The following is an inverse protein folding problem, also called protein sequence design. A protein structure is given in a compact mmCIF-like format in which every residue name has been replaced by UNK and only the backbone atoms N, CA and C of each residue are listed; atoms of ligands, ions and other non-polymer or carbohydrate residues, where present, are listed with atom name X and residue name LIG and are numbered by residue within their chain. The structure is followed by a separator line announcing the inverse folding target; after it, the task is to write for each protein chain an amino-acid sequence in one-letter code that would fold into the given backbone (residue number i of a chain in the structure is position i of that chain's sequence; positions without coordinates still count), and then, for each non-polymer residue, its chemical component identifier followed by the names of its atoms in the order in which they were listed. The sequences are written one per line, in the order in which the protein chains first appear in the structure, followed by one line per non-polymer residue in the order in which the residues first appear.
data_IF_059428764538
#
_entry.id   IF_059428764538
#
_cell.length_a   1.000
_cell.length_b   1.000
_cell.length_c   1.000
_cell.angle_alpha   90.00
_cell.angle_beta   90.00
_cell.angle_gamma   90.00
#
_symmetry.space_group_name_H-M   'P 1'
#
loop_
_entity.id
_entity.type
_entity.pdbx_description
1 polymer ?
#
# COMPACT_ATOMS: atom_id res chain seq x y z
N UNK A 1 45.43 57.47 52.02
CA UNK A 1 45.20 56.35 52.05
C UNK A 1 44.44 55.47 51.36
N UNK A 2 43.77 55.85 50.55
CA UNK A 2 42.64 55.38 50.03
C UNK A 2 42.84 54.46 49.13
N UNK A 3 42.05 52.78 49.46
CA UNK A 3 42.43 51.73 48.14
C UNK A 3 41.36 51.11 47.69
N UNK A 4 41.51 51.57 46.46
CA UNK A 4 39.94 51.39 45.87
C UNK A 4 40.09 49.59 45.36
N UNK A 5 39.42 48.53 45.64
CA UNK A 5 38.97 47.42 45.41
C UNK A 5 37.98 47.34 44.34
N UNK A 6 38.21 46.89 43.24
CA UNK A 6 37.26 47.23 41.84
C UNK A 6 37.49 45.53 41.94
N UNK A 7 36.17 45.35 42.22
CA UNK A 7 35.16 43.51 42.12
C UNK A 7 34.96 43.70 40.78
N UNK A 8 35.39 42.39 39.85
CA UNK A 8 34.97 42.14 38.68
C UNK A 8 34.01 41.23 38.77
N UNK A 9 32.59 41.27 38.59
CA UNK A 9 31.26 40.83 38.17
C UNK A 9 31.83 39.58 37.02
N UNK A 10 31.91 38.44 37.15
CA UNK A 10 31.97 37.18 36.23
C UNK A 10 30.19 37.33 36.12
N UNK A 11 30.12 37.57 34.76
CA UNK A 11 28.72 37.24 34.45
C UNK A 11 28.98 35.75 33.62
N UNK A 12 28.67 35.06 34.18
CA UNK A 12 28.25 33.66 33.65
C UNK A 12 27.34 33.67 32.98
N UNK A 13 28.00 33.59 30.93
CA UNK A 13 27.13 32.98 29.92
C UNK A 13 26.34 32.36 29.93
N UNK A 14 25.18 31.53 30.22
CA UNK A 14 24.44 30.34 29.61
C UNK A 14 24.85 30.00 28.47
N UNK A 15 25.68 29.11 28.69
CA UNK A 15 26.68 28.14 27.12
C UNK A 15 24.83 27.73 26.35
N UNK A 16 24.48 28.64 25.20
CA UNK A 16 23.97 28.38 24.57
C UNK A 16 24.43 27.03 23.52
N UNK A 17 23.05 26.13 24.22
CA UNK A 17 23.25 24.49 23.30
C UNK A 17 22.86 25.45 21.84
N UNK A 18 23.83 25.19 20.94
CA UNK A 18 23.84 25.01 19.60
C UNK A 18 22.93 24.24 19.05
N UNK A 19 22.30 24.57 17.95
CA UNK A 19 21.28 23.54 17.51
C UNK A 19 22.45 22.63 17.06
N UNK A 20 22.64 20.94 17.01
CA UNK A 20 23.13 20.37 16.70
C UNK A 20 22.63 19.76 14.96
N UNK A 21 23.01 20.52 13.96
CA UNK A 21 22.33 20.14 13.14
C UNK A 21 23.38 19.15 12.37
N UNK A 22 23.00 17.34 13.17
CA UNK A 22 23.08 16.25 13.08
C UNK A 22 21.77 15.91 12.11
N UNK A 23 21.97 15.92 11.06
CA UNK A 23 20.46 15.46 10.25
C UNK A 23 20.29 14.08 10.32
N UNK A 24 20.24 13.80 11.42
CA UNK A 24 19.64 12.13 11.79
C UNK A 24 18.05 12.25 13.05
N UNK A 25 17.52 12.15 11.97
CA UNK A 25 16.22 11.86 12.18
C UNK A 25 16.37 10.84 13.81
N UNK A 26 15.82 10.67 14.72
CA UNK A 26 15.88 9.84 15.99
C UNK A 26 15.25 9.28 16.15
N UNK A 27 15.49 7.34 16.03
CA UNK A 27 14.95 6.21 15.74
C UNK A 27 13.47 6.90 16.13
N UNK A 28 13.12 7.21 17.60
CA UNK A 28 11.65 7.22 17.83
C UNK A 28 10.67 8.22 16.81
N UNK A 29 11.64 9.18 15.99
CA UNK A 29 10.89 9.68 15.74
C UNK A 29 10.64 9.22 13.81
N UNK A 30 11.13 8.86 13.34
CA UNK A 30 11.21 8.05 12.50
C UNK A 30 10.19 6.69 12.37
N UNK A 31 10.14 5.99 13.98
CA UNK A 31 8.97 5.32 13.78
C UNK A 31 7.54 5.98 14.09
N UNK A 32 6.92 7.53 14.87
CA UNK A 32 6.23 8.15 14.68
C UNK A 32 6.00 8.56 13.31
N UNK A 33 6.92 8.71 12.27
CA UNK A 33 6.57 9.02 10.87
C UNK A 33 5.95 7.73 10.30
N UNK A 34 6.33 6.67 10.01
CA UNK A 34 5.85 5.21 10.12
C UNK A 34 4.34 4.78 9.99
N UNK A 35 4.25 4.83 11.57
CA UNK A 35 2.86 4.82 12.01
C UNK A 35 1.66 5.83 11.42
N UNK A 36 2.45 7.38 11.50
CA UNK A 36 1.16 7.54 10.68
C UNK A 36 0.87 7.45 9.03
N UNK A 37 2.01 6.91 8.21
CA UNK A 37 1.81 6.72 7.00
C UNK A 37 1.10 5.40 6.99
N UNK A 38 1.66 4.58 7.84
CA UNK A 38 0.60 3.17 7.72
C UNK A 38 -0.37 3.67 8.04
N UNK A 39 -0.80 4.43 8.98
CA UNK A 39 -2.62 4.73 9.16
C UNK A 39 -3.26 5.09 8.28
N UNK A 40 -2.53 6.14 6.94
CA UNK A 40 -3.39 6.67 6.39
C UNK A 40 -3.00 5.81 4.61
N UNK A 41 -2.35 4.97 4.68
CA UNK A 41 -2.34 3.92 3.88
C UNK A 41 -3.35 2.56 4.12
N UNK A 42 -3.91 2.15 5.43
CA UNK A 42 -4.79 1.55 6.09
C UNK A 42 -6.06 1.54 5.58
N UNK A 43 -5.79 3.19 6.05
CA UNK A 43 -6.92 3.86 6.35
C UNK A 43 -8.18 3.70 4.31
N UNK A 44 -6.92 4.38 3.78
CA UNK A 44 -7.03 4.49 2.02
C UNK A 44 -7.57 2.68 1.53
N UNK A 45 -7.11 1.47 2.46
CA UNK A 45 -7.16 0.61 1.36
C UNK A 45 -8.84 0.37 2.55
N UNK A 46 -8.91 0.41 3.22
CA UNK A 46 -10.39 -0.18 4.02
C UNK A 46 -11.02 0.77 3.45
N UNK A 47 -11.06 2.20 3.30
CA UNK A 47 -12.10 3.05 1.84
C UNK A 47 -11.96 2.59 0.69
N UNK A 48 -11.43 1.83 0.02
CA UNK A 48 -11.32 0.91 -0.99
C UNK A 48 -11.92 -0.48 -0.81
N UNK A 49 -11.77 -0.94 0.36
CA UNK A 49 -12.34 -2.31 0.80
C UNK A 49 -14.35 -1.81 0.46
N UNK A 50 -14.22 -0.87 1.63
CA UNK A 50 -15.70 -0.46 1.55
C UNK A 50 -16.41 -0.38 0.02
N UNK A 51 -15.87 0.46 -0.90
CA UNK A 51 -15.98 0.59 -2.16
C UNK A 51 -16.40 -0.88 -2.92
N UNK A 52 -15.25 -1.94 -2.60
CA UNK A 52 -14.76 -2.84 -3.26
C UNK A 52 -16.38 -3.86 -2.63
N UNK A 53 -16.54 -3.44 -1.53
CA UNK A 53 -17.92 -4.32 -1.12
C UNK A 53 -19.26 -3.75 -1.69
N UNK A 54 -19.50 -2.76 -2.00
CA UNK A 54 -20.50 -2.05 -2.43
C UNK A 54 -20.67 -2.57 -4.15
N UNK A 55 -19.71 -2.81 -4.54
CA UNK A 55 -19.72 -3.45 -6.21
C UNK A 55 -19.30 -4.50 -6.32
N UNK A 56 -19.24 -5.43 -5.43
CA UNK A 56 -18.63 -7.00 -4.76
C UNK A 56 -19.47 -7.61 -6.25
N UNK A 57 -20.42 -7.56 -6.45
CA UNK A 57 -21.42 -8.59 -7.51
C UNK A 57 -20.82 -8.13 -8.72
N UNK A 58 -20.84 -6.64 -9.79
CA UNK A 58 -19.95 -6.32 -10.45
C UNK A 58 -18.66 -6.64 -11.05
N UNK A 59 -17.74 -6.83 -9.57
CA UNK A 59 -16.77 -7.28 -9.91
C UNK A 59 -16.74 -8.76 -9.91
N UNK A 60 -17.00 -9.39 -8.84
CA UNK A 60 -17.19 -10.58 -8.70
C UNK A 60 -17.44 -11.28 -10.51
N UNK A 61 -18.88 -10.69 -10.83
CA UNK A 61 -19.19 -11.46 -12.73
C UNK A 61 -17.76 -10.96 -13.29
N UNK A 62 -17.30 -9.62 -13.18
CA UNK A 62 -16.25 -10.26 -14.05
C UNK A 62 -14.60 -10.57 -14.01
N UNK A 63 -14.78 -10.76 -12.68
CA UNK A 63 -13.57 -11.79 -12.52
C UNK A 63 -14.05 -13.48 -12.52
N UNK A 64 -15.46 -13.81 -12.71
CA UNK A 64 -15.91 -15.00 -12.82
C UNK A 64 -16.10 -15.20 -14.26
N UNK A 65 -16.02 -14.21 -15.06
CA UNK A 65 -15.91 -15.00 -16.79
C UNK A 65 -15.18 -15.51 -17.24
N UNK A 66 -13.68 -15.24 -17.00
CA UNK A 66 -12.85 -16.33 -17.84
C UNK A 66 -12.58 -17.64 -17.54
N UNK A 67 -12.92 -17.48 -16.04
CA UNK A 67 -13.42 -19.00 -15.59
C UNK A 67 -14.62 -20.12 -15.36
N UNK A 68 -15.47 -19.16 -16.07
CA UNK A 68 -16.78 -20.02 -16.66
C UNK A 68 -16.81 -20.52 -17.98
N UNK A 69 -16.09 -19.30 -18.67
CA UNK A 69 -15.62 -20.13 -20.20
C UNK A 69 -14.82 -21.09 -20.11
N UNK A 70 -13.75 -21.14 -19.17
CA UNK A 70 -13.22 -22.36 -18.97
C UNK A 70 -13.70 -23.59 -18.67
N UNK A 71 -14.60 -23.92 -17.52
CA UNK A 71 -15.38 -24.61 -16.93
C UNK A 71 -16.46 -25.19 -17.70
N UNK A 72 -17.03 -24.49 -19.05
CA UNK A 72 -17.73 -24.42 -19.93
C UNK A 72 -17.35 -25.45 -20.76
N UNK A 73 -15.66 -24.77 -21.10
CA UNK A 73 -15.25 -25.71 -22.49
C UNK A 73 -14.90 -27.18 -21.86
N UNK A 74 -14.43 -27.21 -20.41
CA UNK A 74 -14.11 -28.47 -19.71
C UNK A 74 -15.31 -29.46 -19.90
N UNK A 75 -16.69 -28.82 -19.53
CA UNK A 75 -18.00 -29.92 -20.12
C UNK A 75 -18.23 -29.85 -21.17
N UNK A 76 -17.93 -29.33 -21.77
CA UNK A 76 -17.84 -29.51 -23.42
C UNK A 76 -17.40 -30.77 -23.89
N UNK A 77 -15.83 -31.25 -23.52
CA UNK A 77 -15.28 -32.19 -23.57
C UNK A 77 -15.58 -33.28 -22.68
N UNK A 78 -16.62 -33.14 -21.89
CA UNK A 78 -17.05 -34.85 -21.13
C UNK A 78 -16.53 -34.77 -19.52
N UNK A 79 -15.83 -33.46 -18.78
CA UNK A 79 -15.57 -33.42 -18.11
C UNK A 79 -16.87 -32.96 -16.84
N UNK A 80 -16.38 -33.35 -15.35
CA UNK A 80 -17.60 -33.18 -14.90
C UNK A 80 -16.64 -31.98 -13.97
N UNK A 81 -16.75 -30.62 -13.91
CA UNK A 81 -16.25 -29.54 -13.22
C UNK A 81 -17.52 -28.82 -13.10
N UNK A 82 -17.43 -28.50 -11.80
CA UNK A 82 -18.67 -27.86 -10.73
C UNK A 82 -17.88 -27.29 -10.02
N UNK A 83 -18.26 -25.51 -10.30
CA UNK A 83 -17.75 -24.51 -9.20
C UNK A 83 -18.71 -24.65 -7.93
N UNK A 84 -18.57 -25.06 -6.83
CA UNK A 84 -19.51 -25.66 -5.86
C UNK A 84 -18.99 -24.88 -4.29
N UNK A 85 -19.75 -23.60 -4.14
CA UNK A 85 -19.18 -22.72 -2.90
C UNK A 85 -20.44 -23.43 -1.58
N UNK A 86 -19.45 -24.29 -1.10
CA UNK A 86 -19.95 -25.35 -0.28
C UNK A 86 -20.84 -24.90 1.05
N UNK A 87 -20.49 -23.98 1.49
CA UNK A 87 -21.25 -22.90 2.77
C UNK A 87 -21.33 -21.62 3.07
N UNK A 88 -21.94 -21.23 3.16
CA UNK A 88 -22.12 -19.45 3.78
C UNK A 88 -20.99 -19.19 4.62
N UNK A 89 -20.29 -19.37 4.71
CA UNK A 89 -18.32 -18.82 5.54
C UNK A 89 -17.98 -19.18 4.37
N UNK A 90 -17.82 -20.06 2.85
CA UNK A 90 -16.93 -19.65 2.11
C UNK A 90 -17.46 -18.89 0.74
N UNK A 91 -18.93 -18.45 0.69
CA UNK A 91 -19.46 -17.39 0.33
C UNK A 91 -18.79 -16.07 0.74
N UNK A 92 -19.08 -16.04 2.20
CA UNK A 92 -18.79 -14.98 3.23
C UNK A 92 -16.99 -14.32 2.59
N UNK A 93 -16.00 -15.34 2.94
CA UNK A 93 -14.96 -15.55 2.62
C UNK A 93 -14.62 -14.51 1.34
N UNK A 94 -14.89 -15.21 0.05
CA UNK A 94 -15.22 -14.71 -1.17
C UNK A 94 -15.29 -13.62 -1.22
N UNK A 95 -16.33 -12.96 -1.03
CA UNK A 95 -16.78 -11.62 -0.83
C UNK A 95 -15.76 -10.78 -0.14
N UNK A 96 -15.11 -10.96 0.85
CA UNK A 96 -14.04 -10.56 1.87
C UNK A 96 -13.25 -9.86 1.31
N UNK A 97 -12.63 -11.26 0.51
CA UNK A 97 -11.35 -11.34 -0.37
C UNK A 97 -11.59 -10.33 -1.43
N UNK A 98 -12.53 -10.69 -2.19
CA UNK A 98 -12.80 -9.85 -3.55
C UNK A 98 -12.45 -8.02 -3.31
N UNK A 99 -13.40 -7.85 -1.98
CA UNK A 99 -13.39 -6.80 -1.53
C UNK A 99 -11.93 -5.96 -1.03
N UNK A 100 -10.87 -7.09 -0.49
CA UNK A 100 -9.94 -6.41 0.18
C UNK A 100 -9.25 -6.47 -0.93
N UNK A 101 -8.98 -7.23 -1.73
CA UNK A 101 -8.10 -7.14 -3.37
C UNK A 101 -8.50 -5.77 -4.09
N UNK A 102 -9.46 -5.38 -3.92
CA UNK A 102 -10.31 -4.39 -4.76
C UNK A 102 -9.54 -2.99 -4.19
N UNK A 103 -9.66 -3.39 -3.16
CA UNK A 103 -9.67 -2.12 -2.02
C UNK A 103 -8.01 -1.50 -2.33
N UNK A 104 -6.77 -2.77 -2.10
CA UNK A 104 -5.86 -2.54 -2.44
C UNK A 104 -5.34 -2.17 -3.34
N UNK A 105 -6.25 -2.87 -4.83
CA UNK A 105 -5.82 -1.85 -6.06
C UNK A 105 -6.19 -0.37 -6.30
N UNK A 106 -7.42 -0.53 -6.06
CA UNK A 106 -7.97 1.08 -6.03
C UNK A 106 -6.87 1.92 -5.22
N UNK A 107 -6.50 1.66 -3.91
CA UNK A 107 -5.79 2.40 -2.77
C UNK A 107 -4.30 2.76 -3.47
N UNK A 108 -3.94 2.20 -4.41
CA UNK A 108 -2.44 1.39 -5.04
C UNK A 108 -1.42 2.89 -5.52
N UNK A 109 -2.07 4.00 -5.54
CA UNK A 109 -1.11 5.52 -5.68
C UNK A 109 -1.27 5.98 -4.62
N UNK A 110 -2.07 5.25 -3.56
CA UNK A 110 -2.26 6.29 -2.47
C UNK A 110 -0.98 5.29 -1.24
N UNK A 111 -0.99 4.34 -1.39
CA UNK A 111 -0.21 3.65 -0.38
C UNK A 111 1.01 3.13 -1.39
N UNK A 112 1.15 3.54 -2.18
CA UNK A 112 2.65 3.23 -2.88
C UNK A 112 3.55 4.75 -2.52
N UNK A 113 2.82 6.08 -2.98
CA UNK A 113 3.31 7.52 -2.64
C UNK A 113 3.97 6.94 -1.10
N UNK A 114 2.95 6.96 -0.10
CA UNK A 114 3.46 6.60 1.37
C UNK A 114 4.30 5.57 1.72
N UNK A 115 4.39 4.92 1.23
CA UNK A 115 5.85 3.57 1.07
C UNK A 115 7.20 4.07 0.38
N UNK A 116 7.16 5.00 -0.43
CA UNK A 116 8.63 6.00 -1.29
C UNK A 116 8.60 6.80 0.15
N UNK A 117 7.18 7.62 0.21
CA UNK A 117 7.71 8.75 0.99
C UNK A 117 8.46 8.12 2.63
N UNK A 118 8.24 6.85 2.61
CA UNK A 118 8.75 6.61 4.04
C UNK A 118 10.33 5.81 3.86
N UNK A 119 10.58 5.50 2.81
CA UNK A 119 11.73 5.18 2.56
C UNK A 119 12.96 6.01 1.87
N UNK A 120 12.45 7.61 1.80
CA UNK A 120 13.22 8.59 0.99
C UNK A 120 13.36 9.81 2.49
N UNK A 121 13.14 9.17 3.59
CA UNK A 121 12.91 10.47 4.83
C UNK A 121 14.29 11.70 4.89
N UNK A 122 14.73 11.75 3.97
CA UNK A 122 16.36 13.10 4.29
C UNK A 122 16.08 13.98 2.72
N UNK A 123 14.88 13.35 1.91
CA UNK A 123 15.24 14.10 0.57
C UNK A 123 14.41 15.78 0.82
N UNK A 124 15.72 16.65 0.06
CA UNK A 124 14.96 17.78 0.02
C UNK A 124 14.46 18.34 -1.15
N UNK A 125 13.42 19.53 -0.83
CA UNK A 125 12.51 20.19 -1.87
C UNK A 125 12.06 19.41 -3.09
N UNK A 126 13.52 19.64 -3.49
CA UNK A 126 13.61 18.99 -4.97
C UNK A 126 13.51 17.53 -5.22
N UNK A 127 13.69 17.20 -4.66
CA UNK A 127 13.14 15.22 -4.79
C UNK A 127 11.73 14.85 -4.22
N UNK A 128 11.00 15.62 -3.97
CA UNK A 128 9.60 15.63 -3.83
C UNK A 128 9.33 15.26 -5.51
N UNK A 129 9.63 15.49 -6.23
CA UNK A 129 9.23 15.61 -8.35
C UNK A 129 9.50 13.82 -8.30
N UNK A 130 10.70 13.64 -7.93
CA UNK A 130 11.45 12.14 -7.61
C UNK A 130 10.12 11.03 -7.97
N UNK A 131 9.78 11.50 -6.23
CA UNK A 131 8.59 10.88 -5.40
C UNK A 131 7.70 10.19 -6.32
N UNK A 132 6.66 11.76 -7.19
CA UNK A 132 5.67 11.78 -7.82
C UNK A 132 5.95 11.28 -9.00
N UNK A 133 7.21 10.91 -10.04
CA UNK A 133 7.41 10.36 -10.74
C UNK A 133 7.43 8.87 -10.51
N UNK A 134 8.14 8.47 -9.53
CA UNK A 134 7.93 7.31 -9.54
C UNK A 134 6.71 6.59 -8.99
N UNK A 135 6.06 7.37 -8.26
CA UNK A 135 4.44 6.88 -8.02
C UNK A 135 3.80 6.91 -9.69
N UNK A 136 3.73 7.52 -9.95
CA UNK A 136 3.50 8.06 -12.04
C UNK A 136 3.65 6.86 -12.68
N UNK A 137 4.69 5.71 -12.01
CA UNK A 137 5.11 4.90 -13.21
C UNK A 137 5.04 3.53 -12.60
N UNK A 138 5.38 3.22 -11.28
CA UNK A 138 4.97 2.64 -10.62
C UNK A 138 3.55 2.09 -10.64
N UNK A 139 2.50 2.83 -10.18
CA UNK A 139 1.36 2.86 -10.06
C UNK A 139 0.68 2.11 -11.67
N UNK A 140 0.72 2.42 -12.63
CA UNK A 140 0.48 1.84 -14.18
C UNK A 140 1.30 0.59 -14.41
N UNK A 141 2.33 0.34 -13.91
CA UNK A 141 3.09 -0.93 -13.87
C UNK A 141 2.27 -2.18 -12.77
N UNK A 142 2.17 -1.85 -11.66
CA UNK A 142 1.28 -2.64 -10.92
C UNK A 142 0.22 -2.89 -11.61
N UNK A 143 -1.18 -1.75 -12.01
CA UNK A 143 -2.01 -1.92 -12.96
C UNK A 143 -1.57 -3.12 -13.98
N UNK A 144 -1.07 -2.86 -14.53
CA UNK A 144 -0.55 -3.45 -15.72
C UNK A 144 -0.48 -5.37 -15.21
N UNK A 145 0.37 -4.98 -14.61
CA UNK A 145 0.30 -6.96 -13.41
C UNK A 145 -0.89 -7.45 -13.02
N UNK A 146 -1.84 -6.27 -12.56
CA UNK A 146 -2.83 -6.59 -11.87
C UNK A 146 -3.67 -7.46 -13.76
N UNK A 147 -3.29 -6.64 -14.83
CA UNK A 147 -4.55 -7.05 -16.13
C UNK A 147 -3.89 -8.70 -16.63
N UNK A 148 -2.13 -8.65 -16.78
CA UNK A 148 -1.66 -9.50 -17.28
C UNK A 148 -1.70 -10.43 -16.35
N UNK A 149 -2.19 -10.71 -14.82
CA UNK A 149 -3.06 -11.99 -14.30
C UNK A 149 -4.25 -12.36 -14.51
N UNK A 150 -5.10 -11.57 -14.56
CA UNK A 150 -6.06 -11.60 -15.32
C UNK A 150 -6.47 -12.33 -16.52
N UNK A 151 -5.60 -12.00 -17.59
CA UNK A 151 -5.19 -12.65 -18.69
C UNK A 151 -4.51 -14.28 -18.30
N UNK A 152 -4.03 -14.57 -17.92
CA UNK A 152 -3.34 -15.20 -17.99
C UNK A 152 -4.05 -16.49 -16.94
N UNK A 153 -4.89 -16.07 -16.37
CA UNK A 153 -5.93 -16.76 -15.44
C UNK A 153 -6.68 -18.10 -15.95
N UNK A 154 -7.31 -17.91 -17.53
CA UNK A 154 -8.02 -19.02 -18.07
C UNK A 154 -6.91 -20.27 -18.23
N UNK A 155 -5.27 -19.22 -19.08
CA UNK A 155 -4.41 -20.70 -19.08
C UNK A 155 -4.06 -21.32 -18.20
N UNK A 156 -3.82 -21.11 -16.99
CA UNK A 156 -3.59 -21.67 -15.67
C UNK A 156 -4.25 -22.19 -15.02
N UNK A 157 -5.61 -22.08 -15.63
CA UNK A 157 -7.26 -22.84 -14.82
C UNK A 157 -7.27 -24.42 -15.85
N UNK A 158 -6.68 -24.31 -17.18
CA UNK A 158 -7.17 -24.87 -18.61
C UNK A 158 -5.81 -26.21 -17.79
N UNK A 159 -4.31 -25.57 -18.01
CA UNK A 159 -3.24 -26.41 -17.29
C UNK A 159 -3.92 -27.60 -16.02
N UNK A 160 -4.39 -26.83 -14.98
CA UNK A 160 -4.75 -27.53 -13.75
C UNK A 160 -5.26 -28.37 -14.20
N UNK A 161 -6.50 -28.21 -15.08
CA UNK A 161 -7.78 -28.95 -15.44
C UNK A 161 -7.56 -30.28 -16.39
N UNK A 162 -6.18 -30.28 -17.17
CA UNK A 162 -5.82 -31.56 -18.05
C UNK A 162 -4.71 -32.43 -16.92
N UNK A 163 -4.60 -32.29 -15.56
CA UNK A 163 -3.38 -33.02 -15.07
C UNK A 163 -4.50 -33.76 -14.33
#
# INVERSE_FOLDING_TARGET
MTVTMSGTSGTSQPRGRGPTASGNMSLPDHLRELRSRVLKSALAIIIGTAIGWIYYQQIFDFLAKPINDVVEQARAQGRDVTLTITDVAGAFTLQLKVALVTGVILACPIWIYQLWRFVTPGLHKHERRWALLFVCIATPLFLAGVVMAYVVLPGALQILFDF
#
